data_IF_601570452317
#
_entry.id   IF_601570452317
#
_cell.length_a   1.000
_cell.length_b   1.000
_cell.length_c   1.000
_cell.angle_alpha   90.00
_cell.angle_beta   90.00
_cell.angle_gamma   90.00
#
_symmetry.space_group_name_H-M   'P 1'
#
loop_
_entity.id
_entity.type
_entity.pdbx_description
1 polymer ?
#
# COMPACT_ATOMS: atom_id res chain seq x y z
N UNK A 1 4.91 -2.69 2.99
CA UNK A 1 4.32 -4.00 1.97
C UNK A 1 5.15 -5.26 1.85
N UNK A 2 4.75 -6.36 2.12
CA UNK A 2 5.99 -7.25 1.79
C UNK A 2 5.58 -8.00 0.12
N UNK A 3 6.91 -7.72 -0.86
CA UNK A 3 7.05 -8.53 -2.09
C UNK A 3 6.46 -9.47 -2.23
N UNK A 4 4.95 -9.82 -3.48
CA UNK A 4 4.60 -11.36 -3.57
C UNK A 4 3.77 -11.63 -2.53
N UNK A 5 3.24 -10.89 -1.46
CA UNK A 5 2.07 -11.01 -0.06
C UNK A 5 0.94 -11.04 -0.75
N UNK A 6 -0.01 -12.38 -0.99
CA UNK A 6 -1.82 -12.12 -1.37
C UNK A 6 -2.27 -13.09 -0.64
N UNK A 7 -3.33 -12.64 -0.25
CA UNK A 7 -4.76 -13.91 -0.21
C UNK A 7 -5.41 -14.16 -0.82
N UNK A 8 -5.46 -13.99 -2.41
CA UNK A 8 -5.99 -14.41 -3.96
C UNK A 8 -5.34 -15.35 -4.11
N UNK A 9 -5.76 -16.46 -4.63
CA UNK A 9 -5.20 -17.77 -5.55
C UNK A 9 -4.46 -17.84 -6.43
N UNK A 10 -4.64 -16.75 -7.47
CA UNK A 10 -4.11 -16.91 -8.75
C UNK A 10 -3.74 -15.21 -8.50
N UNK A 11 -3.32 -14.44 -7.56
CA UNK A 11 -2.86 -13.10 -7.32
C UNK A 11 -1.62 -13.41 -7.14
N UNK A 12 -0.86 -12.29 -8.03
CA UNK A 12 0.53 -11.94 -7.49
C UNK A 12 1.27 -11.33 -6.32
N UNK A 13 0.50 -10.58 -5.86
CA UNK A 13 0.52 -9.70 -4.43
C UNK A 13 2.10 -8.48 -4.79
N UNK A 14 1.94 -7.96 -6.05
CA UNK A 14 2.65 -6.68 -6.39
C UNK A 14 2.31 -5.52 -6.21
N UNK A 15 0.68 -5.44 -6.56
CA UNK A 15 0.62 -4.26 -6.31
C UNK A 15 0.66 -3.20 -5.01
N UNK A 16 0.36 -3.90 -3.57
CA UNK A 16 0.82 -2.61 -2.80
C UNK A 16 2.08 -2.73 -2.48
N UNK A 17 2.78 -3.50 -3.05
CA UNK A 17 3.91 -3.38 -2.61
C UNK A 17 4.94 -2.48 -3.85
N UNK A 18 4.67 -2.66 -4.65
CA UNK A 18 4.66 -1.52 -5.84
C UNK A 18 4.70 -0.15 -5.80
N UNK A 19 3.30 0.24 -5.16
CA UNK A 19 2.36 1.32 -4.94
C UNK A 19 3.20 2.13 -3.95
N UNK A 20 3.78 1.29 -2.67
CA UNK A 20 4.41 1.88 -1.79
C UNK A 20 5.96 2.35 -2.07
N UNK A 21 6.56 1.34 -3.06
CA UNK A 21 8.06 1.56 -3.92
C UNK A 21 7.73 2.86 -4.58
N UNK A 22 6.43 3.17 -5.14
CA UNK A 22 6.50 4.08 -6.26
C UNK A 22 5.98 5.51 -5.58
N UNK A 23 4.94 5.81 -3.72
CA UNK A 23 5.03 6.64 -3.36
C UNK A 23 6.18 7.19 -2.72
N UNK A 24 7.51 6.15 -2.09
CA UNK A 24 8.71 6.77 -1.45
C UNK A 24 9.27 7.24 -2.46
N UNK A 25 9.40 6.39 -3.84
CA UNK A 25 10.25 7.31 -4.73
C UNK A 25 9.42 8.92 -5.35
N UNK A 26 8.79 9.24 -4.71
CA UNK A 26 7.78 10.46 -5.15
C UNK A 26 8.14 11.47 -3.67
N UNK A 27 9.11 10.95 -3.00
CA UNK A 27 9.39 11.63 -1.36
C UNK A 27 8.48 11.19 -0.49
N UNK A 28 7.15 10.69 -1.00
CA UNK A 28 6.05 10.48 0.30
C UNK A 28 5.93 9.11 0.27
N UNK A 29 4.52 8.67 1.05
CA UNK A 29 4.63 7.11 1.83
C UNK A 29 3.17 6.60 1.74
N UNK A 30 3.21 5.37 1.51
CA UNK A 30 1.72 4.62 1.25
C UNK A 30 1.66 3.93 2.96
N UNK A 31 0.47 4.42 3.69
CA UNK A 31 0.25 3.88 5.16
C UNK A 31 -1.01 3.45 4.87
N UNK A 32 -1.32 2.28 6.08
CA UNK A 32 -2.71 1.50 5.64
C UNK A 32 -2.94 1.09 7.61
N UNK A 33 -4.49 1.48 7.63
CA UNK A 33 -4.89 1.17 9.03
C UNK A 33 -5.98 -0.06 8.78
N UNK A 34 -6.20 -0.84 9.42
CA UNK A 34 -7.37 -1.54 9.46
C UNK A 34 -8.07 -1.62 11.16
N UNK A 35 -9.16 -1.67 11.61
CA UNK A 35 -9.69 -2.12 13.14
C UNK A 35 -10.15 -3.54 13.30
N UNK A 36 -9.44 -4.40 12.20
CA UNK A 36 -9.64 -5.75 12.11
C UNK A 36 -10.59 -6.03 10.71
N UNK A 37 -11.20 -7.42 11.04
CA UNK A 37 -12.35 -7.82 9.79
C UNK A 37 -13.48 -7.63 10.18
N UNK A 38 -13.95 -7.30 9.13
CA UNK A 38 -15.28 -6.59 9.06
C UNK A 38 -15.10 -5.24 9.27
N UNK A 39 -14.50 -4.10 9.60
CA UNK A 39 -14.13 -3.31 9.33
C UNK A 39 -13.81 -2.04 8.19
N UNK A 40 -13.58 -2.95 7.66
CA UNK A 40 -12.70 -2.36 6.46
C UNK A 40 -11.18 -2.20 6.65
N UNK A 41 -10.13 -1.17 5.33
CA UNK A 41 -9.01 -0.41 5.62
C UNK A 41 -9.20 0.48 4.64
N UNK A 42 -8.36 1.45 5.52
CA UNK A 42 -7.85 2.62 4.58
C UNK A 42 -6.62 2.74 4.41
N UNK A 43 -6.15 2.82 3.44
CA UNK A 43 -5.03 3.34 2.55
C UNK A 43 -4.87 4.76 2.75
N UNK A 44 -3.65 5.26 3.03
CA UNK A 44 -3.92 7.12 2.88
C UNK A 44 -2.14 7.06 2.11
N UNK A 45 -1.91 7.64 1.15
CA UNK A 45 -1.07 8.40 -0.03
C UNK A 45 -0.89 9.65 0.79
N UNK A 46 0.51 10.20 1.29
CA UNK A 46 0.82 11.04 1.48
C UNK A 46 1.83 11.70 0.39
N UNK A 47 1.88 12.72 -0.05
CA UNK A 47 2.71 13.36 -1.10
C UNK A 47 3.71 14.42 -0.80
N UNK A 48 4.72 15.51 -1.26
CA UNK A 48 5.10 16.44 -1.09
C UNK A 48 4.20 17.64 -2.15
N UNK A 49 3.67 18.15 -2.01
CA UNK A 49 3.11 19.34 -2.24
C UNK A 49 4.33 20.00 -3.18
N UNK A 50 5.17 19.95 -3.24
CA UNK A 50 6.22 20.66 -4.14
C UNK A 50 7.34 19.52 -3.75
N UNK A 51 8.11 19.43 -5.21
CA UNK A 51 9.78 18.30 -5.36
C UNK A 51 10.06 18.96 -4.33
#
# INVERSE_FOLDING_TARGET
FNHGFTTKKDGHGFGLHNAANAAREMGGNLNVQSYGPGQGATFTLELPVQP
#
